data_IF_291797984893
#
_entry.id   IF_291797984893
#
_cell.length_a   1.000
_cell.length_b   1.000
_cell.length_c   1.000
_cell.angle_alpha   90.00
_cell.angle_beta   90.00
_cell.angle_gamma   90.00
#
_symmetry.space_group_name_H-M   'P 1'
#
loop_
_entity.id
_entity.type
_entity.pdbx_description
1 polymer ?
#
# COMPACT_ATOMS: atom_id res chain seq x y z
N UNK A 1 0.73 -21.73 4.04
CA UNK A 1 0.64 -20.67 3.49
C UNK A 1 -0.15 -19.61 2.99
N UNK A 2 -0.21 -18.39 3.01
CA UNK A 2 -1.15 -17.57 2.50
C UNK A 2 -0.33 -16.48 1.81
N UNK A 3 -0.70 -16.56 0.10
CA UNK A 3 0.09 -15.58 -0.53
C UNK A 3 -1.06 -14.61 -0.78
N UNK A 4 -0.67 -13.31 -0.48
CA UNK A 4 -1.14 -11.74 -0.98
C UNK A 4 -0.56 -11.49 -1.87
N UNK A 5 -1.00 -10.92 -3.14
CA UNK A 5 -0.57 -10.31 -3.90
C UNK A 5 -1.71 -9.06 -3.82
N UNK A 6 -0.66 -7.76 -3.83
CA UNK A 6 -0.88 -6.57 -4.29
C UNK A 6 -0.63 -5.44 -5.49
N UNK A 7 -1.63 -5.92 -6.27
CA UNK A 7 -0.87 -5.30 -7.96
C UNK A 7 -1.59 -3.64 -7.91
N UNK A 8 -0.02 -2.83 -7.15
CA UNK A 8 -0.44 -1.76 -7.80
C UNK A 8 0.24 -0.69 -9.07
N UNK A 9 -0.16 0.51 -9.12
CA UNK A 9 0.38 1.03 -10.44
C UNK A 9 1.58 1.23 -10.91
N UNK A 10 2.53 1.33 -9.48
CA UNK A 10 3.89 1.22 -9.81
C UNK A 10 4.81 -0.14 -9.08
N UNK A 11 4.06 -1.05 -8.87
CA UNK A 11 4.52 -2.40 -8.07
C UNK A 11 3.50 -3.34 -8.18
N UNK A 12 3.83 -4.84 -8.01
CA UNK A 12 3.17 -5.98 -7.72
C UNK A 12 4.05 -6.47 -6.53
N UNK A 13 3.58 -6.65 -5.64
CA UNK A 13 4.05 -6.81 -3.84
C UNK A 13 3.50 -8.50 -3.74
N UNK A 14 3.81 -9.52 -3.66
CA UNK A 14 3.97 -10.80 -3.29
C UNK A 14 4.55 -11.17 -1.59
N UNK A 15 3.20 -10.77 -0.58
CA UNK A 15 3.15 -11.34 0.56
C UNK A 15 2.98 -12.77 0.89
N UNK A 16 4.42 -13.40 1.41
CA UNK A 16 4.00 -14.94 2.30
C UNK A 16 3.62 -15.21 3.87
N UNK A 17 2.46 -15.22 3.83
CA UNK A 17 2.02 -15.47 5.28
C UNK A 17 2.31 -16.79 5.73
N UNK A 18 3.33 -17.08 7.07
CA UNK A 18 3.15 -18.59 7.63
C UNK A 18 2.48 -18.15 8.80
N UNK A 19 1.61 -18.80 8.99
CA UNK A 19 0.14 -19.12 9.94
C UNK A 19 0.84 -19.80 10.99
N UNK A 20 2.05 -20.51 10.96
CA UNK A 20 2.88 -20.83 12.29
C UNK A 20 3.65 -20.02 13.01
N UNK A 21 4.09 -19.19 12.50
CA UNK A 21 5.47 -17.90 12.29
C UNK A 21 4.61 -17.09 12.84
N UNK A 22 3.22 -16.60 12.60
CA UNK A 22 2.30 -15.66 12.09
C UNK A 22 3.39 -14.62 11.48
N UNK A 23 4.01 -14.07 10.54
CA UNK A 23 5.06 -13.54 10.00
C UNK A 23 5.11 -13.42 8.34
N UNK A 24 4.90 -12.08 8.13
CA UNK A 24 4.84 -11.77 6.48
C UNK A 24 6.31 -11.52 6.24
N UNK A 25 6.85 -12.96 5.64
CA UNK A 25 8.23 -13.03 5.16
C UNK A 25 8.48 -14.49 4.40
N UNK A 26 9.05 -14.27 3.26
CA UNK A 26 9.53 -13.39 2.53
C UNK A 26 8.81 -12.49 1.97
N UNK A 27 9.13 -11.37 1.31
CA UNK A 27 8.27 -10.41 0.50
C UNK A 27 8.87 -9.79 -0.97
N UNK A 28 8.28 -10.36 -1.50
CA UNK A 28 8.87 -10.39 -3.25
C UNK A 28 8.39 -8.91 -3.88
N UNK A 29 9.14 -7.78 -4.67
CA UNK A 29 8.45 -7.05 -5.52
C UNK A 29 8.90 -6.82 -6.57
N UNK A 30 8.28 -6.41 -7.61
CA UNK A 30 8.60 -6.25 -8.94
C UNK A 30 7.77 -5.15 -9.42
N UNK A 31 8.17 -4.70 -10.46
CA UNK A 31 7.60 -3.20 -11.27
C UNK A 31 6.51 -3.39 -11.93
N UNK A 32 5.42 -2.70 -11.36
CA UNK A 32 4.19 -2.65 -12.37
C UNK A 32 4.72 -2.31 -14.02
N UNK A 33 4.65 -3.30 -15.25
CA UNK A 33 4.71 -2.66 -16.36
C UNK A 33 3.48 -2.92 -17.10
N UNK A 34 2.36 -2.85 -17.72
CA UNK A 34 1.34 -2.79 -18.16
C UNK A 34 1.31 -3.49 -19.09
N UNK A 35 2.40 -3.40 -20.06
CA UNK A 35 2.34 -4.10 -21.21
C UNK A 35 3.44 -5.98 -20.72
N UNK A 36 3.52 -6.12 -19.20
CA UNK A 36 4.10 -7.18 -18.81
C UNK A 36 3.46 -8.53 -19.26
N UNK A 37 4.76 -9.15 -19.65
CA UNK A 37 4.37 -10.80 -20.13
C UNK A 37 4.08 -11.54 -19.13
N UNK A 38 3.83 -12.62 -19.26
CA UNK A 38 3.36 -13.21 -18.49
C UNK A 38 4.62 -13.80 -17.69
N UNK A 39 5.43 -14.33 -18.76
CA UNK A 39 6.63 -15.58 -18.92
C UNK A 39 7.56 -14.55 -18.13
N UNK A 40 7.49 -13.14 -17.62
CA UNK A 40 8.34 -12.59 -16.97
C UNK A 40 7.98 -12.29 -15.53
N UNK A 41 6.49 -12.56 -15.16
CA UNK A 41 6.20 -12.68 -14.02
C UNK A 41 6.42 -14.65 -13.27
N UNK A 42 6.25 -15.23 -14.43
CA UNK A 42 6.48 -16.63 -14.25
C UNK A 42 7.59 -16.81 -13.42
N UNK A 43 8.91 -16.26 -14.52
CA UNK A 43 10.14 -16.44 -14.10
C UNK A 43 10.87 -15.68 -12.79
N UNK A 44 10.28 -14.61 -12.33
CA UNK A 44 10.69 -13.99 -11.28
C UNK A 44 10.18 -15.00 -9.98
N UNK A 45 8.37 -15.32 -10.20
CA UNK A 45 8.29 -16.12 -9.13
C UNK A 45 8.86 -17.41 -9.37
N UNK A 46 9.32 -18.30 -9.70
CA UNK A 46 10.49 -19.57 -9.57
C UNK A 46 11.37 -19.10 -9.20
N UNK A 47 12.09 -18.06 -9.64
CA UNK A 47 13.32 -17.35 -9.07
C UNK A 47 13.29 -17.56 -7.52
N UNK A 48 12.06 -16.57 -6.88
CA UNK A 48 11.98 -16.23 -5.70
C UNK A 48 11.82 -17.13 -5.02
N UNK A 49 10.76 -18.05 -5.35
CA UNK A 49 10.35 -19.47 -4.56
C UNK A 49 11.64 -20.21 -4.22
N UNK A 50 12.26 -20.09 -5.19
CA UNK A 50 13.67 -21.23 -5.03
C UNK A 50 14.84 -20.95 -4.50
N UNK A 51 15.23 -19.02 -4.20
CA UNK A 51 15.69 -18.23 -3.34
C UNK A 51 15.23 -18.50 -1.93
N UNK A 52 13.68 -18.48 -1.57
CA UNK A 52 12.89 -18.00 -0.38
C UNK A 52 13.09 -19.91 -0.23
N UNK A 53 12.89 -21.45 -0.42
CA UNK A 53 13.04 -22.21 0.03
C UNK A 53 10.96 -22.55 0.03
N UNK A 54 10.69 -21.77 -0.58
CA UNK A 54 9.03 -22.51 -0.41
C UNK A 54 8.81 -22.77 -2.03
N UNK A 55 7.90 -24.06 -1.07
CA UNK A 55 7.26 -24.87 -2.30
C UNK A 55 5.95 -24.54 -2.94
N UNK A 56 5.90 -24.54 -4.28
CA UNK A 56 4.50 -24.08 -4.61
C UNK A 56 3.44 -24.90 -4.05
N UNK A 57 3.41 -25.95 -3.41
CA UNK A 57 2.62 -26.53 -2.72
C UNK A 57 2.27 -26.04 -1.43
N UNK A 58 3.15 -25.48 -0.95
CA UNK A 58 3.20 -24.53 0.73
C UNK A 58 1.73 -23.41 0.96
N UNK A 59 1.82 -22.73 -0.37
CA UNK A 59 0.69 -22.11 -0.65
C UNK A 59 -0.44 -22.39 -0.70
N UNK A 60 -1.53 -22.55 0.25
CA UNK A 60 -3.11 -23.48 0.41
C UNK A 60 -3.78 -22.52 -0.16
N UNK A 61 -3.46 -21.00 -0.44
CA UNK A 61 -4.68 -19.64 -0.59
C UNK A 61 -3.90 -18.60 -1.07
N UNK A 62 -4.80 -18.19 -2.06
CA UNK A 62 -4.22 -16.91 -2.76
C UNK A 62 -5.27 -15.76 -2.60
N UNK A 63 -4.69 -14.44 -2.38
CA UNK A 63 -5.52 -13.46 -2.74
C UNK A 63 -5.09 -12.19 -3.10
N UNK A 64 -5.92 -11.69 -4.02
CA UNK A 64 -4.97 -10.65 -4.90
C UNK A 64 -6.26 -9.55 -4.96
N UNK A 65 -5.53 -8.30 -4.50
CA UNK A 65 -5.90 -7.11 -5.28
C UNK A 65 -5.32 -6.52 -5.71
N UNK A 66 -5.82 -5.70 -7.12
CA UNK A 66 -5.39 -5.16 -8.14
C UNK A 66 -6.03 -3.70 -8.25
N UNK A 67 -5.25 -2.62 -8.58
CA UNK A 67 -5.34 -1.37 -9.09
C UNK A 67 -5.39 -1.32 -10.96
N UNK A 68 -4.93 -2.14 -11.24
CA UNK A 68 -4.04 -2.25 -12.65
C UNK A 68 -5.11 -3.28 -13.49
N UNK A 69 -6.03 -2.86 -13.97
CA UNK A 69 -6.61 -4.46 -14.65
C UNK A 69 -6.19 -5.08 -15.57
N UNK A 70 -4.97 -4.12 -16.45
CA UNK A 70 -4.27 -5.02 -17.58
C UNK A 70 -3.69 -5.91 -17.45
N UNK A 71 -2.89 -6.43 -15.88
CA UNK A 71 -2.21 -7.24 -15.40
C UNK A 71 -2.81 -8.42 -15.16
N UNK A 72 -4.38 -8.10 -14.68
CA UNK A 72 -4.68 -9.09 -13.88
C UNK A 72 -5.20 -10.40 -14.65
N UNK A 73 -5.60 -10.72 -16.14
CA UNK A 73 -5.16 -11.80 -16.62
C UNK A 73 -3.92 -12.64 -16.26
N UNK A 74 -2.62 -12.19 -16.52
CA UNK A 74 -1.38 -12.23 -16.90
C UNK A 74 -0.65 -12.79 -15.16
N UNK A 75 -1.36 -12.51 -14.45
CA UNK A 75 -1.65 -12.71 -12.88
C UNK A 75 -2.08 -14.24 -12.92
N UNK A 76 -3.96 -13.98 -12.98
CA UNK A 76 -4.71 -14.93 -12.83
C UNK A 76 -3.86 -16.29 -13.65
N UNK A 77 -3.44 -16.03 -14.57
CA UNK A 77 -2.61 -16.99 -15.40
C UNK A 77 -1.07 -17.63 -14.70
N UNK A 78 -0.44 -16.79 -14.22
CA UNK A 78 1.02 -16.79 -13.29
C UNK A 78 0.84 -17.91 -12.52
N UNK A 79 -0.78 -17.73 -11.43
CA UNK A 79 -0.95 -18.17 -10.35
C UNK A 79 -1.41 -19.89 -10.57
N UNK A 80 -2.36 -19.34 -11.31
CA UNK A 80 -2.86 -20.59 -12.13
C UNK A 80 -1.68 -21.85 -12.42
N UNK A 81 -1.01 -20.89 -13.08
CA UNK A 81 0.42 -22.11 -13.73
C UNK A 81 0.93 -22.43 -13.09
N UNK A 82 1.53 -21.91 -12.07
CA UNK A 82 2.69 -22.10 -11.00
C UNK A 82 2.22 -22.26 -9.86
N UNK A 83 0.83 -22.45 -9.04
CA UNK A 83 0.67 -23.13 -8.00
C UNK A 83 -0.05 -23.92 -7.95
N UNK A 84 -1.17 -24.41 -9.55
CA UNK A 84 -2.12 -25.06 -9.82
C UNK A 84 -3.48 -24.38 -8.74
N UNK A 85 -3.97 -23.81 -8.42
CA UNK A 85 -4.57 -23.21 -7.92
C UNK A 85 -6.11 -22.00 -8.27
N UNK A 86 -6.71 -21.56 -8.49
CA UNK A 86 -7.41 -20.44 -8.54
C UNK A 86 -7.03 -19.33 -7.48
N UNK A 87 -7.10 -17.79 -7.92
CA UNK A 87 -6.64 -16.83 -6.77
C UNK A 87 -8.09 -16.27 -6.25
N UNK A 88 -7.98 -15.86 -5.15
CA UNK A 88 -9.31 -15.13 -5.01
C UNK A 88 -9.00 -13.45 -5.30
N UNK A 89 -9.59 -13.06 -6.31
CA UNK A 89 -9.33 -11.70 -6.54
C UNK A 89 -10.72 -10.75 -5.81
N UNK A 90 -10.15 -9.81 -5.14
CA UNK A 90 -11.05 -8.82 -4.12
C UNK A 90 -11.70 -8.19 -5.18
N UNK A 91 -12.99 -7.89 -4.71
CA UNK A 91 -13.74 -6.95 -5.67
C UNK A 91 -14.61 -6.19 -4.39
N UNK A 92 -15.74 -5.58 -5.37
CA UNK A 92 -16.97 -4.72 -4.26
C UNK A 92 -17.46 -5.59 -3.81
N UNK A 93 -17.94 -6.73 -4.03
CA UNK A 93 -18.65 -7.78 -3.58
C UNK A 93 -18.18 -8.43 -2.41
N UNK A 94 -16.47 -8.31 -2.52
CA UNK A 94 -15.90 -9.10 -0.93
C UNK A 94 -16.04 -8.53 -0.02
N UNK A 95 -16.43 -7.08 -0.22
CA UNK A 95 -16.92 -6.28 1.33
C UNK A 95 -17.78 -6.24 2.30
N UNK A 96 -18.93 -7.23 1.25
CA UNK A 96 -19.75 -7.52 1.94
C UNK A 96 -19.85 -8.21 3.36
N UNK A 97 -19.20 -8.95 4.00
CA UNK A 97 -18.87 -10.10 5.33
C UNK A 97 -17.88 -8.88 6.10
N UNK A 98 -17.45 -7.69 5.18
CA UNK A 98 -16.54 -7.08 6.83
C UNK A 98 -17.18 -6.31 7.46
N UNK A 99 -16.71 -5.84 8.73
CA UNK A 99 -16.87 -4.79 9.38
C UNK A 99 -16.92 -3.56 8.86
N UNK A 100 -16.07 -3.47 8.07
CA UNK A 100 -15.35 -1.85 7.55
C UNK A 100 -16.75 -1.76 6.48
N UNK A 101 -16.93 -0.79 6.29
CA UNK A 101 -18.24 -0.42 5.04
C UNK A 101 -18.26 0.88 4.36
N UNK A 102 -17.93 0.98 2.62
CA UNK A 102 -18.24 2.68 2.37
C UNK A 102 -19.64 2.62 1.42
N UNK A 103 -20.13 3.80 1.79
CA UNK A 103 -21.38 4.19 0.58
C UNK A 103 -20.94 3.97 -0.80
N UNK A 104 -19.76 3.96 -1.73
CA UNK A 104 -19.01 3.42 -3.03
C UNK A 104 -18.56 2.96 -3.15
N UNK A 105 -18.56 1.40 -2.85
CA UNK A 105 -17.71 0.30 -2.98
C UNK A 105 -16.92 0.37 -4.12
N UNK A 106 -17.69 0.42 -5.51
CA UNK A 106 -17.82 0.52 -7.08
C UNK A 106 -16.25 1.12 -7.29
N UNK A 107 -16.51 2.29 -6.27
CA UNK A 107 -15.04 4.04 -6.69
C UNK A 107 -14.17 3.82 -5.92
N UNK A 108 -14.12 2.67 -4.83
CA UNK A 108 -12.98 2.34 -4.31
C UNK A 108 -11.68 1.56 -4.28
N UNK A 109 -10.86 1.71 -4.32
CA UNK A 109 -9.54 0.86 -4.74
C UNK A 109 -9.27 -0.17 -3.81
N UNK A 110 -8.78 -1.45 -4.25
CA UNK A 110 -9.29 -2.82 -3.29
C UNK A 110 -7.89 -2.83 -2.37
N UNK A 111 -6.82 -2.05 -3.28
CA UNK A 111 -5.80 -1.93 -1.84
C UNK A 111 -6.47 -0.77 -0.81
N UNK A 112 -6.81 0.57 -1.56
CA UNK A 112 -7.18 1.48 0.26
C UNK A 112 -8.45 0.25 0.65
N UNK A 113 -9.45 -0.43 0.50
CA UNK A 113 -10.24 -1.15 1.22
C UNK A 113 -9.54 -2.42 2.25
N UNK A 114 -8.54 -3.00 1.67
CA UNK A 114 -7.62 -3.59 2.10
C UNK A 114 -6.84 -2.64 2.93
N UNK A 115 -6.04 -1.86 3.13
CA UNK A 115 -5.91 -0.80 3.92
C UNK A 115 -6.84 -0.60 5.30
N UNK A 116 -8.08 -0.19 4.70
CA UNK A 116 -8.97 0.18 5.81
C UNK A 116 -9.40 -0.65 6.92
N UNK A 117 -10.00 -2.13 5.99
CA UNK A 117 -10.37 -3.41 6.77
C UNK A 117 -8.87 -3.80 7.72
N UNK A 118 -7.72 -3.90 7.65
CA UNK A 118 -6.79 -4.06 8.24
C UNK A 118 -6.48 -3.26 9.63
N UNK A 119 -6.33 -2.56 9.43
CA UNK A 119 -6.58 -0.55 10.32
C UNK A 119 -7.55 -0.89 11.24
N UNK A 120 -8.41 -1.49 10.88
CA UNK A 120 -10.21 -1.25 11.84
C UNK A 120 -9.73 -2.60 12.50
N UNK A 121 -9.71 -3.57 12.13
CA UNK A 121 -9.51 -4.75 12.72
C UNK A 121 -8.27 -4.98 13.60
N UNK A 122 -7.19 -4.17 13.58
CA UNK A 122 -6.23 -4.17 14.29
C UNK A 122 -6.41 -3.07 15.71
N UNK A 123 -7.22 -1.80 15.42
CA UNK A 123 -7.44 -1.09 16.55
C UNK A 123 -8.88 -0.91 16.81
N UNK A 124 -10.04 -1.96 16.21
CA UNK A 124 -11.31 -1.71 16.85
C UNK A 124 -11.68 -0.41 17.19
N UNK A 125 -11.62 1.04 16.66
CA UNK A 125 -12.03 2.07 16.76
C UNK A 125 -11.81 3.13 15.67
N UNK A 126 -12.34 4.05 15.49
CA UNK A 126 -11.95 5.20 14.25
C UNK A 126 -10.53 5.15 14.16
N UNK A 127 -10.17 5.56 13.13
CA UNK A 127 -8.61 5.65 13.04
C UNK A 127 -8.60 5.92 11.29
N UNK A 128 -7.35 6.67 10.92
CA UNK A 128 -6.96 7.61 9.86
C UNK A 128 -5.32 6.43 9.72
N UNK A 129 -5.83 5.82 8.12
CA UNK A 129 -4.60 5.55 7.35
C UNK A 129 -4.03 6.09 6.50
N UNK A 130 -3.07 6.49 6.86
CA UNK A 130 -1.75 7.46 5.40
C UNK A 130 -0.96 6.75 4.74
N UNK A 131 -1.45 6.56 3.94
CA UNK A 131 -0.08 5.29 2.63
C UNK A 131 0.87 6.17 1.92
N UNK A 132 1.97 5.50 2.67
CA UNK A 132 2.88 6.34 1.36
C UNK A 132 3.28 5.27 0.27
N UNK A 133 2.26 5.57 -0.78
CA UNK A 133 2.29 4.91 -2.08
C UNK A 133 3.41 5.37 -3.03
N UNK A 134 2.54 5.29 -4.49
CA UNK A 134 2.20 6.55 -5.24
C UNK A 134 1.46 7.62 -5.57
N UNK A 135 0.49 7.99 -4.71
CA UNK A 135 -0.29 8.55 -4.42
C UNK A 135 0.45 8.97 -2.92
N UNK A 136 0.29 10.07 -2.32
CA UNK A 136 -0.19 9.69 -0.61
C UNK A 136 -1.64 9.45 -0.23
N UNK A 137 -2.57 8.73 0.26
CA UNK A 137 -3.36 8.93 1.01
C UNK A 137 -3.63 8.73 1.85
N UNK A 138 -4.80 9.63 2.66
CA UNK A 138 -5.73 9.34 3.50
C UNK A 138 -6.79 8.31 3.87
N UNK A 139 -7.34 7.51 4.17
CA UNK A 139 -8.71 6.86 4.42
C UNK A 139 -8.79 6.97 5.72
N UNK A 140 -9.84 7.60 6.01
CA UNK A 140 -11.17 8.00 7.31
C UNK A 140 -11.99 6.84 7.52
N UNK A 141 -11.97 5.94 8.70
CA UNK A 141 -12.83 5.39 8.79
C UNK A 141 -13.47 5.37 10.50
N UNK A 142 -14.45 5.92 10.75
CA UNK A 142 -15.29 6.26 11.87
C UNK A 142 -15.07 5.21 13.10
N UNK A 143 -15.80 5.18 14.09
CA UNK A 143 -16.27 3.91 15.20
C UNK A 143 -16.83 2.76 14.80
N UNK A 144 -17.44 3.28 13.58
CA UNK A 144 -18.52 2.01 13.67
C UNK A 144 -17.58 1.26 12.26
N UNK A 145 -16.86 1.84 11.91
CA UNK A 145 -15.94 1.10 10.29
C UNK A 145 -16.07 1.22 9.42
N UNK A 146 -17.10 2.40 9.30
CA UNK A 146 -17.30 3.47 8.16
C UNK A 146 -16.68 4.30 7.12
N UNK A 147 -16.26 4.17 6.16
CA UNK A 147 -14.99 4.82 5.26
C UNK A 147 -15.83 6.07 5.18
N UNK A 148 -15.37 7.19 5.75
CA UNK A 148 -16.05 8.54 5.51
C UNK A 148 -15.32 9.01 4.58
N UNK A 149 -14.35 8.43 3.97
CA UNK A 149 -13.80 9.46 2.93
C UNK A 149 -12.52 8.75 2.99
N UNK A 150 -11.76 9.42 1.38
CA UNK A 150 -10.80 9.48 1.08
C UNK A 150 -10.23 10.16 0.65
N UNK A 151 -8.78 10.87 1.17
CA UNK A 151 -7.83 12.15 0.60
C UNK A 151 -6.68 11.60 -0.22
N UNK A 152 -6.16 12.05 -1.58
CA UNK A 152 -5.83 11.77 -2.41
C UNK A 152 -4.60 12.82 -2.49
N UNK A 153 -3.68 12.99 -2.56
CA UNK A 153 -2.50 13.85 -3.18
C UNK A 153 -1.31 13.07 -3.54
N UNK A 154 -0.60 13.86 -4.51
CA UNK A 154 0.66 12.90 -5.38
C UNK A 154 1.95 12.12 -3.85
N UNK A 155 2.13 11.03 -4.34
CA UNK A 155 3.69 10.50 -3.74
C UNK A 155 4.53 11.38 -3.34
N UNK A 156 5.52 10.99 -2.72
CA UNK A 156 6.69 11.45 -2.56
C UNK A 156 7.90 11.49 -3.85
N UNK A 157 7.73 9.93 -3.90
CA UNK A 157 7.93 9.96 -5.66
C UNK A 157 7.66 10.55 -6.84
N UNK A 158 6.53 10.90 -6.92
CA UNK A 158 5.70 11.16 -7.45
C UNK A 158 6.02 12.69 -8.10
N UNK A 159 5.59 13.27 -6.67
CA UNK A 159 5.93 14.51 -6.63
C UNK A 159 7.34 15.48 -7.07
N UNK A 160 8.44 14.43 -6.78
CA UNK A 160 9.78 14.45 -7.06
C UNK A 160 9.72 14.18 -8.62
N UNK A 161 9.38 13.02 -9.23
CA UNK A 161 9.65 12.88 -10.32
C UNK A 161 9.03 14.22 -11.25
N UNK A 162 7.76 14.86 -11.19
CA UNK A 162 7.15 15.66 -11.30
C UNK A 162 7.92 17.10 -11.63
N UNK A 163 8.64 17.51 -10.67
CA UNK A 163 9.91 18.02 -10.90
C UNK A 163 11.23 18.11 -11.73
N UNK A 164 11.55 16.84 -11.92
CA UNK A 164 12.18 16.57 -12.89
C UNK A 164 12.16 16.38 -14.04
N UNK A 165 10.77 15.90 -14.78
CA UNK A 165 10.25 15.28 -15.57
C UNK A 165 9.73 16.66 -16.74
N UNK A 166 9.55 18.15 -15.43
CA UNK A 166 8.73 19.17 -16.26
C UNK A 166 9.91 20.44 -16.12
N UNK A 167 10.58 20.38 -15.58
CA UNK A 167 11.59 21.54 -15.74
C UNK A 167 13.19 20.94 -16.47
N UNK A 168 13.42 21.64 -17.50
CA UNK A 168 14.59 21.76 -18.07
C UNK A 168 15.84 21.58 -17.13
N UNK A 169 16.16 21.71 -16.25
CA UNK A 169 17.48 22.17 -15.24
C UNK A 169 17.29 22.04 -14.21
N UNK A 170 16.24 20.90 -13.50
CA UNK A 170 16.13 20.28 -12.25
C UNK A 170 16.63 19.17 -11.91
N UNK A 171 18.21 18.56 -11.48
CA UNK A 171 18.24 16.92 -11.47
C UNK A 171 17.46 16.27 -10.99
N UNK A 172 17.28 14.59 -11.38
CA UNK A 172 16.80 13.82 -10.86
C UNK A 172 17.45 13.69 -9.10
N UNK A 173 16.80 13.58 -8.43
CA UNK A 173 17.23 13.76 -6.66
C UNK A 173 16.63 12.28 -5.64
N UNK A 174 17.70 11.67 -4.93
CA UNK A 174 17.29 10.81 -4.38
C UNK A 174 16.36 10.89 -3.05
N UNK A 175 15.55 10.49 -2.47
CA UNK A 175 14.58 11.10 -1.29
C UNK A 175 15.64 10.43 -0.47
N UNK A 176 16.07 11.32 0.39
CA UNK A 176 16.49 11.37 1.76
C UNK A 176 16.51 12.71 2.41
N UNK A 177 16.03 12.75 3.64
CA UNK A 177 15.45 13.70 4.37
C UNK A 177 16.32 14.62 4.85
N UNK A 178 17.39 15.94 4.64
CA UNK A 178 17.75 16.79 4.76
C UNK A 178 18.20 17.24 6.28
N UNK A 179 19.28 18.01 6.94
CA UNK A 179 19.49 18.15 8.07
C UNK A 179 18.89 19.39 8.65
N UNK A 180 18.02 20.59 7.20
CA UNK A 180 17.98 21.84 7.15
C UNK A 180 16.51 21.49 6.46
N UNK A 181 15.87 22.52 6.78
CA UNK A 181 14.68 22.70 5.84
C UNK A 181 15.21 24.12 4.90
N UNK A 182 16.21 24.86 4.64
CA UNK A 182 17.26 25.77 4.22
C UNK A 182 18.04 25.26 2.80
N UNK A 183 17.75 25.08 1.56
CA UNK A 183 17.84 24.28 0.83
C UNK A 183 19.49 25.34 0.85
N UNK A 184 20.67 25.07 0.77
CA UNK A 184 21.64 25.60 0.09
C UNK A 184 22.54 25.27 -1.55
N UNK A 185 21.65 24.25 -2.00
CA UNK A 185 22.14 23.82 -3.62
C UNK A 185 21.07 23.65 -4.32
N UNK A 186 20.56 23.22 -5.54
CA UNK A 186 19.69 22.91 -6.02
C UNK A 186 19.15 21.27 -5.58
N UNK A 187 20.38 20.61 -5.63
CA UNK A 187 19.70 18.91 -4.63
C UNK A 187 18.85 18.85 -3.38
N UNK A 188 19.41 19.68 -2.87
CA UNK A 188 18.87 19.80 -1.00
C UNK A 188 18.14 21.02 -1.24
N UNK A 189 17.57 21.97 -2.34
CA UNK A 189 16.65 22.49 -2.18
C UNK A 189 15.56 21.95 -2.38
N UNK A 190 15.79 21.37 -3.57
CA UNK A 190 14.49 19.88 -3.96
C UNK A 190 14.09 18.97 -2.60
N UNK A 191 15.38 18.48 -1.96
CA UNK A 191 15.04 17.17 -1.45
C UNK A 191 14.46 18.15 0.10
N UNK A 192 14.79 19.41 0.59
CA UNK A 192 13.91 19.75 2.06
C UNK A 192 12.56 20.68 1.61
N UNK A 193 12.43 21.25 0.55
CA UNK A 193 10.89 21.85 -0.09
C UNK A 193 10.20 20.52 -0.19
N UNK A 194 10.19 19.36 -0.80
CA UNK A 194 9.74 18.62 -0.91
C UNK A 194 9.54 17.64 0.63
N UNK A 195 10.63 16.98 1.46
CA UNK A 195 10.49 16.64 2.27
C UNK A 195 9.65 17.19 3.80
N UNK A 196 10.62 18.13 4.15
CA UNK A 196 9.58 19.33 4.90
C UNK A 196 8.15 19.78 4.62
N UNK A 197 7.94 20.00 3.57
CA UNK A 197 6.65 20.44 2.60
C UNK A 197 5.84 18.71 2.63
N UNK A 198 6.08 17.84 2.69
CA UNK A 198 5.24 16.45 2.99
C UNK A 198 4.70 16.41 4.65
N UNK A 199 5.78 16.68 4.98
CA UNK A 199 6.06 16.77 6.61
C UNK A 199 4.68 17.61 6.73
N UNK A 200 4.88 18.73 6.51
CA UNK A 200 3.60 19.48 6.98
C UNK A 200 2.29 19.54 6.25
N UNK A 201 2.29 18.67 4.81
CA UNK A 201 1.40 18.39 4.22
C UNK A 201 0.41 17.21 5.14
N UNK A 202 1.13 16.32 5.46
CA UNK A 202 0.75 15.02 6.80
C UNK A 202 0.06 15.62 8.04
N UNK A 203 0.63 16.19 8.78
CA UNK A 203 0.29 17.14 9.95
C UNK A 203 -0.76 17.96 9.32
N UNK A 204 -1.06 19.31 8.62
CA UNK A 204 -2.00 20.01 8.28
C UNK A 204 -3.01 19.31 7.68
N UNK A 205 -3.10 17.74 7.25
CA UNK A 205 -4.36 17.17 6.66
C UNK A 205 -4.86 16.71 8.02
N UNK A 206 -3.90 15.58 9.01
CA UNK A 206 -4.94 15.37 10.32
C UNK A 206 -5.06 16.50 11.16
N UNK A 207 -4.49 17.27 11.24
CA UNK A 207 -5.36 18.69 12.18
C UNK A 207 -6.44 18.91 11.22
N UNK A 208 -6.79 19.12 9.91
CA UNK A 208 -7.71 19.32 9.10
C UNK A 208 -8.93 18.42 9.37
N UNK A 209 -8.48 16.93 9.48
CA UNK A 209 -9.87 15.89 9.34
C UNK A 209 -10.17 16.10 11.08
N UNK A 210 -9.00 15.90 12.28
CA UNK A 210 -9.88 16.18 13.49
C UNK A 210 -10.36 17.52 13.82
N UNK A 211 -10.51 18.54 13.18
CA UNK A 211 -11.18 19.65 13.02
C UNK A 211 -12.36 19.47 12.74
N UNK A 212 -12.94 18.53 11.60
CA UNK A 212 -13.84 18.32 11.00
C UNK A 212 -15.00 17.47 12.04
N UNK A 213 -14.26 16.64 12.57
CA UNK A 213 -14.68 15.37 13.01
C UNK A 213 -14.04 15.13 14.29
N UNK A 214 -14.75 15.89 15.44
CA UNK A 214 -13.78 15.82 16.38
C UNK A 214 -14.11 14.86 17.46
N UNK A 215 -13.53 13.76 17.03
CA UNK A 215 -13.27 12.28 18.19
C UNK A 215 -11.64 12.01 18.01
N UNK A 216 -11.24 10.88 18.81
CA UNK A 216 -9.83 10.98 18.66
C UNK A 216 -10.12 9.52 17.76
N UNK A 217 -8.82 9.53 16.93
CA UNK A 217 -8.45 8.78 15.92
C UNK A 217 -7.22 8.18 15.90
N UNK A 218 -6.93 6.98 16.21
CA UNK A 218 -5.94 6.06 15.90
C UNK A 218 -5.33 6.86 14.60
N UNK A 219 -4.17 7.13 14.31
CA UNK A 219 -3.39 7.01 12.65
C UNK A 219 -2.17 6.02 12.54
N UNK A 220 -2.45 5.26 11.64
CA UNK A 220 -1.53 4.10 10.83
C UNK A 220 -0.85 4.40 9.85
N UNK A 221 0.28 4.32 9.90
CA UNK A 221 1.11 4.83 8.31
C UNK A 221 1.43 3.16 8.05
N UNK A 222 1.37 3.30 5.99
CA UNK A 222 1.80 2.25 5.76
C UNK A 222 2.76 2.62 4.26
N UNK A 223 2.85 1.81 3.52
CA UNK A 223 4.07 2.37 1.95
C UNK A 223 5.58 2.30 2.85
N UNK A 224 5.67 2.27 1.35
CA UNK A 224 7.68 1.72 1.54
C UNK A 224 7.99 3.02 1.69
N UNK A 225 7.74 4.23 1.73
CA UNK A 225 7.97 5.95 1.67
C UNK A 225 8.27 6.37 3.42
N UNK A 226 6.99 5.90 3.95
CA UNK A 226 6.64 5.83 5.33
C UNK A 226 7.83 5.96 6.82
N UNK A 227 9.00 5.74 6.10
CA UNK A 227 10.63 5.42 6.61
C UNK A 227 11.23 6.97 6.34
N UNK A 228 11.17 7.08 5.10
CA UNK A 228 11.56 8.59 4.87
C UNK A 228 12.09 9.48 5.49
N UNK A 229 10.18 9.93 5.64
CA UNK A 229 10.11 10.91 6.72
C UNK A 229 10.27 10.59 8.24
N UNK A 230 11.32 10.44 9.43
CA UNK A 230 10.98 10.41 9.96
C UNK A 230 10.86 11.12 11.59
N UNK A 231 10.59 12.38 10.88
CA UNK A 231 10.01 13.07 11.52
C UNK A 231 8.90 13.13 11.65
N UNK A 232 7.95 12.56 11.17
CA UNK A 232 6.54 12.02 11.38
C UNK A 232 6.47 10.90 12.19
N UNK A 233 7.59 9.88 12.82
CA UNK A 233 7.73 9.08 14.00
C UNK A 233 6.45 9.29 14.48
N UNK A 234 6.74 10.25 15.47
CA UNK A 234 5.58 10.74 16.43
C UNK A 234 4.23 11.13 16.24
N UNK A 235 4.28 11.20 14.87
CA UNK A 235 2.49 11.93 14.40
C UNK A 235 1.88 9.98 14.19
N UNK A 236 2.38 8.97 13.98
CA UNK A 236 1.70 7.78 14.08
C UNK A 236 1.58 6.91 15.13
N UNK A 237 0.53 6.48 15.67
CA UNK A 237 0.66 5.59 16.57
C UNK A 237 1.00 3.89 16.27
N UNK A 238 1.04 3.66 14.78
CA UNK A 238 1.62 2.82 14.58
C UNK A 238 1.65 2.96 12.84
N UNK A 239 2.96 1.91 13.04
CA UNK A 239 4.09 2.27 11.04
C UNK A 239 3.84 0.75 11.22
N UNK A 240 3.27 -0.05 9.96
CA UNK A 240 3.40 -1.18 9.20
C UNK A 240 3.19 -1.61 8.25
N UNK A 241 4.19 -1.75 7.51
CA UNK A 241 4.69 -1.79 5.94
C UNK A 241 3.70 -3.40 5.16
N UNK A 242 3.43 -3.96 6.06
CA UNK A 242 2.62 -5.07 5.59
C UNK A 242 1.07 -4.62 5.68
N UNK A 243 0.52 -3.84 6.23
CA UNK A 243 -0.97 -3.68 6.28
C UNK A 243 -1.77 -3.87 5.15
N UNK A 244 -1.83 -3.35 3.97
CA UNK A 244 -2.35 -3.69 2.70
C UNK A 244 -2.08 -5.58 2.47
N UNK A 245 -1.40 -5.95 2.31
CA UNK A 245 -1.16 -7.54 3.07
C UNK A 245 -2.20 -8.37 3.93
N UNK A 246 -2.07 -7.61 4.64
CA UNK A 246 -3.10 -7.94 6.07
C UNK A 246 -4.55 -8.26 5.65
N UNK A 247 -4.70 -7.15 4.91
CA UNK A 247 -5.87 -7.02 4.61
C UNK A 247 -6.98 -7.64 3.65
N UNK A 248 -5.65 -7.66 2.37
CA UNK A 248 -5.85 -9.01 1.35
C UNK A 248 -6.06 -10.09 1.91
N UNK A 249 -5.40 -10.72 3.15
CA UNK A 249 -5.67 -11.72 3.72
C UNK A 249 -6.95 -12.10 4.90
N UNK A 250 -7.23 -10.83 5.07
CA UNK A 250 -8.30 -10.85 6.11
C UNK A 250 -10.01 -10.96 5.06
N UNK A 251 -9.60 -10.16 3.88
CA UNK A 251 -11.33 -10.25 2.77
C UNK A 251 -11.21 -11.55 2.34
N UNK A 252 -9.89 -12.22 2.14
CA UNK A 252 -10.28 -13.48 1.63
C UNK A 252 -10.70 -14.47 2.13
N UNK A 253 -9.94 -14.61 3.78
CA UNK A 253 -10.59 -15.64 4.41
C UNK A 253 -12.11 -15.88 4.79
N UNK A 254 -12.56 -14.18 4.87
CA UNK A 254 -13.91 -14.04 5.32
C UNK A 254 -14.81 -14.40 4.48
N UNK A 255 -13.98 -14.38 3.01
CA UNK A 255 -15.08 -15.03 1.41
C UNK A 255 -14.73 -16.38 1.20
N UNK A 256 -13.86 -17.24 2.15
CA UNK A 256 -13.36 -18.63 1.63
C UNK A 256 -14.52 -19.47 2.56
#
# INVERSE_FOLDING_TARGET
MFLSIDAGNSNIVFGFYDSKKQKWDPVLRIDTQRAREFNYLQKNMNLFFLESHISPSDISTVGISSVVPEINDNLKKAVRTFLHQDAFFITERSYKPMTVTTKKPAEMGTDLMANAVAAFDYYGSACIVVDFGTALTFTIIDSKGEILGVNIVPGLKTAINSLFTNTSKLPEVQLELPTSAIGKNTVHSIQAGILYGYTGLVRGMLEAIRKELPQHFKVMATGGLSKILTNLEGDFDKVDKNLTLKGIKLITEKNS
#
